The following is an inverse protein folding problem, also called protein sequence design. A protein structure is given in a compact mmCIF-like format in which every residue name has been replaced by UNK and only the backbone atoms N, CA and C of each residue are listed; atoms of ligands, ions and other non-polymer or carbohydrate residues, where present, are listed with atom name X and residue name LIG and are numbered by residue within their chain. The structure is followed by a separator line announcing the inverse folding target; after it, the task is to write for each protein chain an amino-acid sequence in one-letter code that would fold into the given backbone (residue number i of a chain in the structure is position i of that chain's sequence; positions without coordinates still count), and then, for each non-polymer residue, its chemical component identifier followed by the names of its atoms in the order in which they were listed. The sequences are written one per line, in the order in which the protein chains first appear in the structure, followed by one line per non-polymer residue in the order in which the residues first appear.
data_IF_370307719058
#
_entry.id   IF_370307719058
#
_cell.length_a   1.000
_cell.length_b   1.000
_cell.length_c   1.000
_cell.angle_alpha   90.00
_cell.angle_beta   90.00
_cell.angle_gamma   90.00
#
_symmetry.space_group_name_H-M   'P 1'
#
loop_
_entity.id
_entity.type
_entity.pdbx_description
1 polymer ?
#
# COMPACT_ATOMS: atom_id res chain seq x y z
N UNK A 1 -35.87 19.91 76.35
CA UNK A 1 -35.75 19.24 74.78
C UNK A 1 -36.82 17.83 75.40
N UNK A 2 -37.84 18.28 74.13
CA UNK A 2 -38.93 17.10 73.86
C UNK A 2 -38.08 15.27 73.84
N UNK A 3 -39.21 14.85 74.82
CA UNK A 3 -40.49 14.17 75.13
C UNK A 3 -40.68 13.51 73.75
N UNK A 4 -41.42 11.97 74.37
CA UNK A 4 -42.20 11.78 76.22
C UNK A 4 -42.70 10.59 75.91
N UNK A 5 -42.12 9.67 76.58
CA UNK A 5 -42.92 7.87 76.77
C UNK A 5 -44.18 7.87 76.19
N UNK A 6 -44.21 6.14 75.94
CA UNK A 6 -45.77 5.49 75.64
C UNK A 6 -46.27 5.46 76.49
N UNK A 7 -47.35 4.52 76.48
CA UNK A 7 -48.22 3.58 76.05
C UNK A 7 -49.58 3.49 76.36
N UNK A 8 -50.34 2.44 75.65
CA UNK A 8 -51.15 1.60 75.97
C UNK A 8 -52.88 1.65 75.85
N UNK A 9 -53.08 1.22 74.99
CA UNK A 9 -54.40 0.01 74.55
C UNK A 9 -55.82 0.19 75.42
N UNK A 10 -57.14 0.39 75.32
CA UNK A 10 -58.10 -0.35 75.73
C UNK A 10 -59.29 1.12 75.34
N UNK A 11 -60.57 -0.02 74.29
CA UNK A 11 -61.78 0.15 74.27
C UNK A 11 -62.22 -0.41 73.28
N UNK A 12 -62.74 -1.47 73.39
CA UNK A 12 -63.84 -2.41 71.99
C UNK A 12 -65.29 -1.28 72.28
N UNK A 13 -66.01 -1.77 70.76
CA UNK A 13 -66.95 -2.21 71.07
C UNK A 13 -68.19 -2.17 70.01
N UNK A 14 -68.49 -3.58 69.05
CA UNK A 14 -69.87 -2.96 68.58
C UNK A 14 -70.87 -1.96 68.00
N UNK A 15 -71.32 -2.44 66.49
CA UNK A 15 -72.90 -1.62 66.29
C UNK A 15 -72.56 -1.44 64.51
N UNK A 16 -73.17 -3.17 64.53
CA UNK A 16 -74.20 -3.03 63.27
C UNK A 16 -74.16 -2.07 61.69
N UNK A 17 -74.29 -3.55 61.03
CA UNK A 17 -74.70 -3.36 59.63
C UNK A 17 -75.99 -3.02 59.57
N UNK A 18 -76.24 -2.16 58.27
CA UNK A 18 -76.87 -3.21 57.00
C UNK A 18 -76.46 -2.80 55.37
N UNK A 19 -76.36 -4.17 54.99
CA UNK A 19 -76.11 -3.98 53.38
C UNK A 19 -77.13 -3.36 52.35
N UNK A 20 -76.79 -2.09 52.09
CA UNK A 20 -77.64 -1.75 50.61
C UNK A 20 -76.99 -1.85 49.15
N UNK A 21 -76.88 -2.40 48.62
CA UNK A 21 -76.29 -2.68 47.32
C UNK A 21 -75.99 -1.29 46.30
N UNK A 22 -74.57 -0.85 46.16
CA UNK A 22 -74.53 -0.61 44.79
C UNK A 22 -73.40 -0.53 44.46
N UNK A 23 -73.35 -1.42 42.75
CA UNK A 23 -72.61 -2.20 42.13
C UNK A 23 -71.77 -0.80 41.68
N UNK A 24 -70.53 -0.52 42.06
CA UNK A 24 -69.38 -0.08 41.75
C UNK A 24 -68.58 -0.71 41.13
N UNK A 25 -68.37 -0.60 39.20
CA UNK A 25 -67.47 -1.15 38.57
C UNK A 25 -66.40 -0.13 38.30
N UNK A 26 -65.30 -0.44 39.13
CA UNK A 26 -63.88 0.30 38.78
C UNK A 26 -62.76 -1.48 38.23
N UNK A 27 -62.05 -0.02 37.37
CA UNK A 27 -61.03 -1.01 36.45
C UNK A 27 -60.00 -1.96 37.45
N UNK A 28 -60.27 -3.38 37.07
CA UNK A 28 -59.18 -4.20 37.20
C UNK A 28 -58.10 -3.95 36.20
N UNK A 29 -56.68 -2.81 36.91
CA UNK A 29 -55.95 -3.12 35.89
C UNK A 29 -55.52 -3.65 35.74
N UNK A 30 -55.13 -4.69 34.54
CA UNK A 30 -54.61 -6.08 33.72
C UNK A 30 -53.45 -5.59 34.01
N UNK A 31 -52.85 -6.45 34.62
CA UNK A 31 -51.55 -6.96 34.51
C UNK A 31 -50.74 -7.20 32.90
N UNK A 32 -50.40 -6.19 32.45
CA UNK A 32 -49.36 -6.61 30.98
C UNK A 32 -49.34 -8.12 31.09
N UNK A 33 -50.51 -8.30 29.79
CA UNK A 33 -50.12 -9.91 29.61
C UNK A 33 -48.77 -9.32 28.46
N UNK A 34 -47.86 -10.30 29.06
CA UNK A 34 -46.74 -10.56 28.44
C UNK A 34 -47.13 -11.69 27.18
N UNK A 35 -46.93 -11.11 26.16
CA UNK A 35 -47.21 -11.78 25.17
C UNK A 35 -46.06 -12.60 25.09
N UNK A 36 -45.74 -13.96 25.55
CA UNK A 36 -44.73 -14.39 25.29
C UNK A 36 -44.19 -15.12 24.07
N UNK A 37 -45.42 -14.96 23.33
CA UNK A 37 -44.62 -15.16 22.02
C UNK A 37 -44.13 -13.95 21.24
N UNK A 38 -44.39 -12.65 21.65
CA UNK A 38 -44.11 -11.29 20.98
C UNK A 38 -42.05 -11.71 21.68
N UNK A 39 -42.01 -11.57 22.83
CA UNK A 39 -40.90 -11.68 23.53
C UNK A 39 -39.73 -12.64 23.08
N UNK A 40 -40.25 -13.83 22.98
CA UNK A 40 -39.11 -14.64 22.35
C UNK A 40 -39.21 -14.46 21.14
N UNK A 41 -39.95 -13.85 20.08
CA UNK A 41 -39.35 -13.75 18.71
C UNK A 41 -38.75 -12.18 18.61
N UNK A 42 -38.56 -11.15 19.67
CA UNK A 42 -37.89 -10.70 19.96
C UNK A 42 -36.33 -10.82 20.30
N UNK A 43 -36.45 -11.93 21.42
CA UNK A 43 -34.93 -12.38 21.69
C UNK A 43 -34.24 -13.15 20.95
N UNK A 44 -35.70 -14.32 19.83
CA UNK A 44 -34.48 -14.72 18.84
C UNK A 44 -33.75 -14.10 17.75
N UNK A 45 -34.61 -12.78 17.13
CA UNK A 45 -34.23 -11.71 16.34
C UNK A 45 -33.08 -10.77 17.02
N UNK A 46 -33.16 -10.41 18.47
CA UNK A 46 -31.83 -10.30 19.07
C UNK A 46 -30.71 -11.41 18.24
N UNK A 47 -30.73 -12.21 19.20
CA UNK A 47 -29.60 -13.10 18.85
C UNK A 47 -29.25 -13.07 17.58
N UNK A 48 -29.57 -13.15 16.67
CA UNK A 48 -29.47 -13.79 15.50
C UNK A 48 -29.22 -12.71 14.99
N UNK A 49 -29.51 -11.68 15.12
CA UNK A 49 -28.54 -10.10 14.58
C UNK A 49 -27.13 -10.31 15.74
N UNK A 50 -27.14 -10.62 16.71
CA UNK A 50 -26.22 -10.42 17.58
C UNK A 50 -25.01 -11.02 16.75
N UNK A 51 -25.63 -12.89 16.15
CA UNK A 51 -24.63 -13.40 15.49
C UNK A 51 -24.29 -13.34 14.17
N UNK A 52 -24.92 -12.59 13.03
CA UNK A 52 -24.76 -11.79 12.01
C UNK A 52 -23.46 -10.64 12.68
N UNK A 53 -23.71 -10.01 13.54
CA UNK A 53 -22.84 -9.01 13.21
C UNK A 53 -21.22 -9.81 14.25
N UNK A 54 -21.40 -10.94 14.74
CA UNK A 54 -20.01 -11.15 15.20
C UNK A 54 -19.35 -12.19 13.98
N UNK A 55 -20.42 -12.78 13.10
CA UNK A 55 -20.25 -13.43 11.92
C UNK A 55 -19.17 -12.24 10.92
N UNK A 56 -19.90 -11.16 10.65
CA UNK A 56 -19.65 -10.35 10.03
C UNK A 56 -18.09 -9.50 10.05
N UNK A 57 -17.72 -9.33 11.81
CA UNK A 57 -16.42 -8.84 12.18
C UNK A 57 -15.69 -10.19 12.14
N UNK A 58 -15.90 -11.50 12.86
CA UNK A 58 -14.73 -12.58 12.08
C UNK A 58 -14.31 -13.00 10.75
N UNK A 59 -15.37 -12.60 9.71
CA UNK A 59 -14.82 -12.26 8.83
C UNK A 59 -14.19 -11.38 7.68
N UNK A 60 -14.40 -10.21 8.45
CA UNK A 60 -13.43 -9.14 7.98
C UNK A 60 -11.84 -8.92 8.68
N UNK A 61 -11.92 -9.95 9.81
CA UNK A 61 -10.59 -9.98 10.69
C UNK A 61 -9.74 -11.14 9.83
N UNK A 62 -10.68 -12.60 9.72
CA UNK A 62 -10.12 -13.15 8.84
C UNK A 62 -9.37 -13.16 7.82
N UNK A 63 -10.31 -12.55 6.70
CA UNK A 63 -10.20 -11.72 5.51
C UNK A 63 -8.79 -10.72 5.63
N UNK A 64 -9.05 -10.04 6.58
CA UNK A 64 -7.36 -8.83 6.80
C UNK A 64 -6.35 -9.23 6.94
N UNK A 65 -6.28 -10.61 7.82
CA UNK A 65 -5.10 -11.65 8.66
C UNK A 65 -4.18 -12.70 7.24
N UNK A 66 -5.60 -12.82 6.11
CA UNK A 66 -5.22 -13.64 4.41
C UNK A 66 -4.77 -12.47 3.78
N UNK A 67 -5.19 -11.22 3.80
CA UNK A 67 -4.69 -10.58 2.97
C UNK A 67 -2.98 -9.98 3.32
N UNK A 68 -3.03 -9.74 4.42
CA UNK A 68 -1.44 -9.36 5.29
C UNK A 68 -0.64 -10.20 5.09
N UNK A 69 -1.07 -11.67 5.25
CA UNK A 69 -0.15 -12.85 5.21
C UNK A 69 0.68 -13.20 3.65
N UNK A 70 -0.62 -13.01 2.84
CA UNK A 70 -0.46 -12.94 1.39
C UNK A 70 0.72 -11.85 1.09
N UNK A 71 0.40 -10.86 1.39
CA UNK A 71 1.38 -9.73 1.20
C UNK A 71 2.60 -9.72 1.45
N UNK A 72 2.68 -10.31 3.35
CA UNK A 72 4.18 -10.61 3.68
C UNK A 72 4.64 -11.71 3.15
N UNK A 73 3.89 -12.99 2.43
CA UNK A 73 4.30 -13.84 1.28
C UNK A 73 5.32 -13.45 0.36
N UNK A 74 4.06 -12.67 -0.59
CA UNK A 74 4.78 -11.88 -1.73
C UNK A 74 5.76 -11.12 -1.61
N UNK A 75 5.77 -10.74 -0.61
CA UNK A 75 7.13 -9.60 -0.24
C UNK A 75 8.20 -10.89 -0.11
N UNK A 76 8.40 -11.30 0.85
CA UNK A 76 9.31 -12.50 1.36
C UNK A 76 9.58 -13.35 0.30
N UNK A 77 8.99 -13.35 -0.73
CA UNK A 77 9.57 -14.58 -1.99
C UNK A 77 9.90 -13.51 -3.33
N UNK A 78 9.25 -11.60 -3.17
CA UNK A 78 10.40 -11.00 -4.30
C UNK A 78 11.84 -10.61 -3.20
N UNK A 79 11.62 -10.49 -2.29
CA UNK A 79 12.81 -10.53 -1.08
C UNK A 79 13.96 -11.59 -1.93
N UNK A 80 13.53 -13.07 -1.34
CA UNK A 80 13.80 -14.05 -1.70
C UNK A 80 14.58 -13.77 -2.89
N UNK A 81 14.22 -14.09 -4.23
CA UNK A 81 14.16 -13.68 -5.74
C UNK A 81 15.48 -12.64 -5.80
N UNK A 82 14.73 -11.65 -5.16
CA UNK A 82 16.28 -10.63 -5.63
C UNK A 82 17.67 -11.27 -5.22
N UNK A 83 17.34 -11.43 -3.64
CA UNK A 83 18.69 -12.26 -2.54
C UNK A 83 19.30 -13.33 -3.78
N UNK A 84 18.47 -14.14 -4.62
CA UNK A 84 19.01 -15.09 -5.53
C UNK A 84 19.84 -14.65 -6.35
N UNK A 85 19.65 -13.36 -7.12
CA UNK A 85 20.64 -13.00 -8.29
C UNK A 85 21.84 -12.47 -7.87
N UNK A 86 22.57 -12.68 -9.12
CA UNK A 86 23.92 -12.49 -9.47
C UNK A 86 24.64 -11.38 -8.78
N UNK A 87 25.23 -11.46 -7.91
CA UNK A 87 25.89 -10.14 -7.43
C UNK A 87 26.17 -8.59 -8.13
N UNK A 88 26.98 -8.99 -8.78
CA UNK A 88 26.64 -7.43 -10.18
C UNK A 88 25.56 -7.51 -10.65
N UNK A 89 24.17 -8.08 -10.97
CA UNK A 89 23.19 -7.71 -11.47
C UNK A 89 22.47 -6.93 -9.71
N UNK A 90 22.53 -7.69 -8.57
CA UNK A 90 21.91 -6.87 -7.79
C UNK A 90 22.52 -5.51 -7.52
N UNK A 91 23.96 -5.41 -7.55
CA UNK A 91 24.48 -3.91 -7.42
C UNK A 91 24.16 -3.06 -8.72
N UNK A 92 24.18 -3.52 -9.55
CA UNK A 92 23.13 -2.62 -11.24
C UNK A 92 22.10 -1.97 -10.80
N UNK A 93 21.15 -2.87 -10.72
CA UNK A 93 19.94 -2.70 -10.14
C UNK A 93 19.98 -2.11 -9.18
N UNK A 94 20.54 -1.97 -7.87
CA UNK A 94 20.51 -1.04 -6.98
C UNK A 94 20.67 0.62 -7.25
N UNK A 95 21.75 0.87 -8.44
CA UNK A 95 22.40 1.82 -8.75
C UNK A 95 21.08 2.28 -9.62
N UNK A 96 20.00 1.36 -10.30
CA UNK A 96 19.34 1.80 -11.38
C UNK A 96 18.09 2.61 -10.37
N UNK A 97 17.71 2.11 -9.10
CA UNK A 97 16.46 2.31 -8.34
C UNK A 97 17.04 3.37 -7.77
N UNK A 98 18.00 3.87 -7.39
CA UNK A 98 18.09 4.74 -6.68
C UNK A 98 18.01 6.16 -7.65
N UNK A 99 18.84 5.92 -8.53
CA UNK A 99 18.52 6.83 -10.20
C UNK A 99 16.98 7.18 -10.14
N UNK A 100 16.31 6.15 -10.41
CA UNK A 100 15.15 6.19 -10.84
C UNK A 100 14.41 7.20 -9.61
N UNK A 101 14.41 7.05 -8.22
CA UNK A 101 14.47 7.86 -7.51
C UNK A 101 14.48 9.39 -7.25
N UNK A 102 15.63 9.49 -7.90
CA UNK A 102 16.14 11.05 -7.70
C UNK A 102 15.66 11.53 -8.80
N UNK A 103 15.51 10.74 -10.11
CA UNK A 103 15.01 11.34 -11.16
C UNK A 103 13.44 11.18 -11.09
N UNK A 104 12.59 10.12 -10.66
CA UNK A 104 11.32 10.96 -10.18
C UNK A 104 11.09 12.23 -9.44
N UNK A 105 12.17 12.00 -8.29
CA UNK A 105 11.80 13.01 -7.07
C UNK A 105 11.99 15.05 -8.06
N UNK A 106 12.75 14.40 -9.14
CA UNK A 106 13.29 15.89 -10.48
C UNK A 106 12.19 15.90 -11.35
N UNK A 107 10.78 15.20 -11.12
CA UNK A 107 10.07 15.65 -11.98
C UNK A 107 10.49 14.71 -13.52
N UNK A 108 11.27 13.71 -13.64
CA UNK A 108 11.30 12.95 -14.81
C UNK A 108 10.24 11.98 -14.41
N UNK A 109 9.30 11.85 -15.64
CA UNK A 109 8.24 10.89 -15.20
C UNK A 109 8.45 9.38 -15.63
N UNK A 110 9.73 8.88 -14.77
CA UNK A 110 9.81 7.27 -14.46
C UNK A 110 9.06 6.71 -13.12
N UNK A 111 9.00 5.55 -13.15
CA UNK A 111 9.14 4.92 -11.99
C UNK A 111 9.70 3.33 -11.91
N UNK A 112 9.88 2.59 -10.82
CA UNK A 112 10.42 1.07 -10.53
C UNK A 112 10.04 0.33 -12.08
N UNK A 113 9.00 0.52 -12.37
CA UNK A 113 8.55 -0.18 -13.73
C UNK A 113 9.48 0.08 -15.23
N UNK A 114 10.48 0.83 -15.23
CA UNK A 114 11.83 0.90 -15.77
C UNK A 114 12.49 0.47 -15.68
N UNK A 115 13.07 -0.27 -14.53
CA UNK A 115 14.30 -1.18 -14.14
C UNK A 115 14.59 -1.92 -15.02
N UNK A 116 14.03 -3.02 -16.00
CA UNK A 116 14.08 -3.85 -16.62
C UNK A 116 14.89 -3.01 -17.41
N UNK A 117 13.99 -2.29 -18.65
CA UNK A 117 14.40 -1.14 -19.46
C UNK A 117 16.16 -0.89 -19.95
N UNK A 118 15.85 -0.28 -18.04
CA UNK A 118 17.40 0.99 -17.88
C UNK A 118 18.57 -0.14 -17.79
N UNK A 119 17.90 -1.95 -16.87
CA UNK A 119 19.15 -2.54 -16.97
C UNK A 119 19.59 -3.46 -18.17
N UNK A 120 18.78 -3.47 -18.92
CA UNK A 120 19.09 -4.19 -20.41
C UNK A 120 19.81 -3.23 -20.86
N UNK A 121 19.74 -1.93 -21.19
CA UNK A 121 20.60 -1.17 -21.69
C UNK A 121 21.87 -1.00 -20.97
N UNK A 122 21.81 -0.85 -20.06
CA UNK A 122 23.26 -1.13 -19.28
C UNK A 122 24.33 -2.22 -19.80
N UNK A 123 23.56 -3.08 -19.28
CA UNK A 123 24.05 -4.53 -19.92
C UNK A 123 24.63 -4.77 -21.19
N UNK A 124 24.45 -4.02 -22.37
CA UNK A 124 24.41 -3.76 -23.70
C UNK A 124 25.61 -2.97 -23.80
N UNK A 125 25.43 -2.01 -23.54
CA UNK A 125 26.30 -0.73 -23.70
C UNK A 125 27.65 -1.17 -22.71
N UNK A 126 27.54 -1.49 -21.67
CA UNK A 126 28.87 -1.52 -20.46
C UNK A 126 29.37 -2.87 -20.01
N UNK A 127 28.41 -3.61 -20.38
CA UNK A 127 28.42 -5.23 -19.81
C UNK A 127 28.17 -4.57 -18.10
N UNK A 128 27.48 -3.39 -17.55
CA UNK A 128 27.45 -3.04 -15.78
C UNK A 128 28.88 -2.61 -15.33
N UNK A 129 29.59 -2.27 -16.13
CA UNK A 129 30.83 -1.94 -16.07
C UNK A 129 30.86 -0.40 -15.86
N UNK A 130 30.94 0.67 -14.70
CA UNK A 130 30.97 2.07 -14.53
C UNK A 130 31.91 2.35 -15.39
N UNK A 131 33.50 2.11 -15.10
CA UNK A 131 34.55 2.19 -15.77
C UNK A 131 34.53 2.13 -17.42
N UNK A 132 33.29 1.74 -17.88
CA UNK A 132 33.88 1.51 -19.35
C UNK A 132 34.08 2.68 -20.36
N UNK A 133 34.77 2.18 -21.32
CA UNK A 133 35.49 3.35 -21.98
C UNK A 133 34.95 3.03 -23.64
N UNK A 134 34.33 3.30 -24.35
CA UNK A 134 34.86 3.33 -25.62
C UNK A 134 36.07 4.16 -26.41
N UNK A 135 36.61 3.48 -27.12
CA UNK A 135 38.29 4.41 -27.84
C UNK A 135 38.13 4.24 -29.13
N UNK A 136 37.18 3.52 -30.22
CA UNK A 136 37.19 2.92 -31.03
C UNK A 136 36.03 3.72 -32.03
N UNK A 137 34.96 4.61 -31.52
CA UNK A 137 34.13 4.91 -32.75
C UNK A 137 34.61 6.74 -33.19
N UNK A 138 33.53 7.17 -33.75
CA UNK A 138 33.73 8.01 -34.38
C UNK A 138 33.76 9.47 -33.09
N UNK A 139 33.06 8.88 -32.06
CA UNK A 139 33.24 10.28 -30.65
C UNK A 139 34.74 10.05 -30.46
N UNK A 140 35.10 8.95 -29.95
CA UNK A 140 36.49 8.79 -29.50
C UNK A 140 37.55 9.18 -30.76
N UNK A 141 37.30 8.96 -31.90
CA UNK A 141 38.28 9.80 -32.82
C UNK A 141 37.93 11.49 -32.90
N UNK A 142 36.97 11.85 -32.50
CA UNK A 142 36.21 13.35 -32.12
C UNK A 142 36.97 14.10 -30.60
N UNK A 143 37.84 13.09 -29.79
CA UNK A 143 37.91 13.27 -28.53
C UNK A 143 37.11 12.83 -26.98
N UNK A 144 35.99 12.58 -27.50
CA UNK A 144 35.31 13.00 -26.67
C UNK A 144 34.39 10.81 -26.43
N UNK A 145 35.15 10.55 -25.74
CA UNK A 145 34.70 8.48 -25.49
C UNK A 145 33.54 9.00 -24.97
N UNK A 146 32.48 7.67 -25.39
CA UNK A 146 31.18 7.11 -24.53
C UNK A 146 32.04 6.21 -23.52
N UNK A 147 31.39 6.59 -21.90
CA UNK A 147 31.61 6.39 -21.05
C UNK A 147 30.49 6.12 -20.01
N UNK A 148 31.28 5.35 -19.10
CA UNK A 148 29.99 4.57 -18.12
C UNK A 148 28.92 3.68 -18.64
N UNK A 149 28.01 3.59 -17.48
CA UNK A 149 26.99 2.33 -17.79
C UNK A 149 26.10 2.61 -18.77
N UNK A 150 25.76 3.65 -19.03
CA UNK A 150 24.68 4.25 -20.34
C UNK A 150 25.72 4.59 -21.57
N UNK A 151 27.13 4.53 -21.65
CA UNK A 151 27.66 5.15 -22.62
C UNK A 151 27.83 6.44 -22.77
N UNK A 152 27.55 7.13 -22.08
CA UNK A 152 27.26 8.78 -22.54
C UNK A 152 28.36 9.18 -22.90
N UNK A 153 28.65 10.42 -23.78
CA UNK A 153 29.96 10.60 -24.22
C UNK A 153 29.97 12.51 -23.13
N UNK A 154 30.46 12.87 -23.23
CA UNK A 154 30.47 14.19 -22.20
C UNK A 154 30.13 15.18 -22.42
N UNK A 155 29.38 15.89 -23.79
CA UNK A 155 28.68 16.65 -23.71
C UNK A 155 27.04 16.61 -23.71
N UNK A 156 27.00 15.27 -23.93
CA UNK A 156 25.82 14.69 -23.20
C UNK A 156 25.48 14.46 -22.14
N UNK A 157 26.54 13.80 -21.45
CA UNK A 157 26.36 13.57 -19.62
C UNK A 157 26.03 15.33 -18.93
N UNK A 158 27.02 16.04 -19.45
CA UNK A 158 27.41 17.88 -19.52
C UNK A 158 25.52 18.12 -19.53
N UNK A 159 24.93 18.44 -20.49
CA UNK A 159 23.61 18.65 -20.79
C UNK A 159 22.66 17.59 -20.08
N UNK A 160 22.59 16.75 -19.07
CA UNK A 160 21.24 16.19 -19.18
C UNK A 160 21.98 15.78 -17.37
N UNK A 161 22.89 16.32 -17.22
CA UNK A 161 23.17 15.23 -15.39
C UNK A 161 22.34 16.90 -14.78
N UNK A 162 21.92 16.15 -13.62
CA UNK A 162 21.06 16.54 -12.52
C UNK A 162 22.26 17.52 -11.66
N UNK A 163 21.63 19.02 -11.21
CA UNK A 163 22.46 19.40 -10.15
C UNK A 163 23.28 18.81 -9.27
N UNK A 164 24.36 18.60 -8.44
CA UNK A 164 24.91 17.47 -7.81
C UNK A 164 25.70 16.09 -8.58
N UNK A 165 25.37 16.16 -9.45
CA UNK A 165 25.66 14.47 -10.06
C UNK A 165 26.66 15.12 -11.61
N UNK A 166 27.66 15.24 -11.12
CA UNK A 166 28.91 16.20 -11.70
C UNK A 166 29.76 14.54 -12.32
N UNK A 167 30.15 13.64 -11.67
CA UNK A 167 31.05 12.47 -11.96
C UNK A 167 30.57 11.28 -13.41
N UNK A 168 31.08 11.67 -14.49
CA UNK A 168 30.21 10.72 -15.30
C UNK A 168 30.84 8.95 -15.08
N UNK A 169 31.17 8.68 -14.08
CA UNK A 169 31.69 7.21 -13.96
C UNK A 169 30.93 7.23 -12.53
N UNK A 170 30.47 7.77 -12.17
CA UNK A 170 29.49 7.84 -10.77
C UNK A 170 28.20 6.74 -11.73
N UNK A 171 27.83 5.48 -11.23
CA UNK A 171 26.71 4.87 -11.40
C UNK A 171 25.74 5.55 -11.72
N UNK A 172 25.05 5.98 -10.78
CA UNK A 172 23.92 6.81 -10.59
C UNK A 172 23.74 8.25 -11.22
N UNK A 173 24.91 8.85 -11.53
CA UNK A 173 25.16 10.25 -12.29
C UNK A 173 24.80 9.79 -13.77
N UNK A 174 25.63 8.78 -14.23
CA UNK A 174 25.47 8.23 -15.17
C UNK A 174 24.30 8.02 -16.08
N UNK A 175 23.63 6.78 -15.24
CA UNK A 175 21.82 6.36 -15.14
C UNK A 175 21.06 7.91 -15.44
N UNK A 176 21.55 8.93 -14.63
CA UNK A 176 20.71 10.24 -14.64
C UNK A 176 20.75 10.43 -15.82
N UNK A 177 21.82 10.80 -16.59
CA UNK A 177 21.81 11.44 -17.70
C UNK A 177 21.34 10.83 -18.83
N UNK A 178 21.86 9.61 -18.66
CA UNK A 178 21.60 8.90 -20.13
C UNK A 178 20.04 8.24 -20.13
N UNK A 179 19.33 8.65 -18.98
CA UNK A 179 18.14 8.46 -18.85
C UNK A 179 16.97 10.00 -19.07
N UNK A 180 17.79 10.79 -18.99
CA UNK A 180 17.61 12.19 -19.06
C UNK A 180 17.62 12.40 -21.05
N UNK A 181 18.54 11.97 -21.59
CA UNK A 181 18.90 12.39 -22.85
C UNK A 181 17.81 11.29 -23.54
N UNK A 182 17.43 9.74 -22.94
CA UNK A 182 16.65 8.87 -23.83
C UNK A 182 15.00 9.83 -23.47
N UNK A 183 14.92 10.20 -22.68
CA UNK A 183 13.37 10.37 -22.74
C UNK A 183 13.13 11.82 -23.52
N UNK A 184 14.97 13.20 -23.58
CA UNK A 184 14.29 13.88 -24.12
C UNK A 184 14.33 14.09 -26.06
N UNK A 185 14.97 12.94 -25.80
CA UNK A 185 15.67 12.60 -27.92
C UNK A 185 14.45 11.55 -28.12
N UNK A 186 13.80 10.60 -27.47
CA UNK A 186 13.03 9.21 -27.73
C UNK A 186 11.38 9.75 -27.12
N UNK A 187 11.44 10.26 -26.44
CA UNK A 187 10.11 10.62 -25.45
C UNK A 187 9.99 9.61 -24.41
N UNK A 188 11.06 8.59 -24.20
CA UNK A 188 10.94 7.22 -23.44
C UNK A 188 11.52 6.27 -24.02
N UNK A 189 11.42 5.20 -22.89
CA UNK A 189 12.47 3.68 -23.38
C UNK A 189 11.42 3.42 -24.34
N UNK A 190 10.20 3.29 -24.77
CA UNK A 190 9.51 2.64 -25.74
C UNK A 190 9.79 3.09 -27.43
N UNK A 191 10.71 4.46 -27.42
CA UNK A 191 11.06 4.64 -28.73
C UNK A 191 12.65 4.41 -28.81
N UNK A 192 13.12 4.41 -27.66
CA UNK A 192 14.45 3.52 -27.73
C UNK A 192 15.00 2.68 -28.53
N UNK A 193 15.66 3.38 -29.75
CA UNK A 193 16.42 2.19 -31.19
C UNK A 193 16.84 0.63 -30.49
N UNK A 194 17.81 0.73 -29.65
CA UNK A 194 17.87 -0.94 -29.08
C UNK A 194 16.80 -1.71 -28.24
N UNK A 195 15.65 -0.85 -27.42
CA UNK A 195 14.63 -2.01 -26.77
C UNK A 195 13.83 -2.12 -28.25
N UNK A 196 13.81 -1.13 -28.65
CA UNK A 196 12.34 -1.07 -29.80
C UNK A 196 12.83 -2.38 -31.20
N UNK A 197 14.37 -2.40 -31.58
CA UNK A 197 14.89 -2.94 -32.45
C UNK A 197 14.65 -4.44 -31.66
N UNK A 198 14.96 -5.27 -30.37
CA UNK A 198 14.72 -6.07 -29.74
C UNK A 198 13.45 -6.66 -29.77
N UNK A 199 12.59 -5.50 -29.41
CA UNK A 199 11.08 -5.89 -29.22
C UNK A 199 10.84 -6.68 -30.88
N UNK A 200 11.32 -6.10 -31.64
CA UNK A 200 10.53 -6.58 -33.43
C UNK A 200 11.63 -7.64 -33.46
N UNK A 201 12.48 -8.47 -33.05
CA UNK A 201 12.99 -9.63 -32.97
C UNK A 201 14.62 -9.22 -33.70
N UNK A 202 14.89 -8.29 -33.95
CA UNK A 202 16.37 -7.54 -34.57
C UNK A 202 17.32 -7.30 -33.54
N UNK A 203 18.78 -7.09 -33.59
CA UNK A 203 19.73 -7.43 -32.53
C UNK A 203 19.65 -5.94 -31.96
N UNK A 204 20.32 -6.17 -30.86
CA UNK A 204 20.84 -4.39 -30.44
C UNK A 204 21.29 -3.28 -30.88
N UNK A 205 20.82 -2.21 -31.10
CA UNK A 205 21.21 -1.25 -31.35
C UNK A 205 21.47 0.01 -30.63
N UNK A 206 22.59 0.35 -30.27
CA UNK A 206 23.28 1.30 -29.27
C UNK A 206 23.13 2.32 -29.53
N UNK A 207 23.55 3.39 -29.03
CA UNK A 207 24.09 4.90 -28.96
C UNK A 207 25.07 5.38 -30.57
#
# INVERSE_FOLDING_TARGET
MSGHFSPVAGGADFGGVPDTGVVRTGKVETVHAIDLGSETARIVRQEQLTALHAFNQASTFAQGSYTARKAAEEKAAREAAEAAKPPKQRQVEGWIREAIGILAANGTPIDEGSLDEIYTIIIKESNGNPNAVNTWDSNAMRGTPSKGLMQCIDPTFQYYKLPGHDDIYNPVDNIIAGVRYTYARYGGFHNHPGLVSMAVGSGYVGY
#
